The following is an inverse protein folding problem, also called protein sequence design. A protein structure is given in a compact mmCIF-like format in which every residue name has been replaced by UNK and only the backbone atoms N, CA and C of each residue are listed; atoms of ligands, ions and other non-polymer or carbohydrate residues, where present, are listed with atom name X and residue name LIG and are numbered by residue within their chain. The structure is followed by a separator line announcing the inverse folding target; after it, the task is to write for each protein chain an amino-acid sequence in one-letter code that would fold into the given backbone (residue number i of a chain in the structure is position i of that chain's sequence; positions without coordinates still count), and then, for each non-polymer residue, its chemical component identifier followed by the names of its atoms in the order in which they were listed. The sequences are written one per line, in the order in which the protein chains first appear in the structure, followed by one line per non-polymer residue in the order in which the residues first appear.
data_IF_774374034946
#
_entry.id   IF_774374034946
#
_cell.length_a   1.000
_cell.length_b   1.000
_cell.length_c   1.000
_cell.angle_alpha   90.00
_cell.angle_beta   90.00
_cell.angle_gamma   90.00
#
_symmetry.space_group_name_H-M   'P 1'
#
loop_
_entity.id
_entity.type
_entity.pdbx_description
1 polymer ?
#
# COMPACT_ATOMS: atom_id res chain seq x y z
N UNK A 1 -10.15 -4.98 14.34
CA UNK A 1 -9.67 -4.66 13.16
C UNK A 1 -8.71 -3.65 12.70
N UNK A 2 -7.88 -4.25 12.37
CA UNK A 2 -6.13 -3.86 11.76
C UNK A 2 -5.92 -4.48 10.73
N UNK A 3 -6.15 -3.37 9.80
CA UNK A 3 -6.30 -3.88 7.89
C UNK A 3 -4.49 -2.93 7.60
N UNK A 4 -3.62 -3.98 7.29
CA UNK A 4 -2.22 -2.79 7.48
C UNK A 4 -1.62 -2.50 6.68
N UNK A 5 -2.53 -3.18 4.85
CA UNK A 5 -1.92 -3.03 4.01
C UNK A 5 -2.78 -3.09 2.98
N UNK A 6 -3.07 -3.24 1.79
CA UNK A 6 -3.72 -2.92 0.53
C UNK A 6 -2.71 -3.48 -0.55
N UNK A 7 -2.57 -4.48 -0.75
CA UNK A 7 -1.63 -4.93 -2.31
C UNK A 7 -2.31 -5.26 -3.83
N UNK A 8 -2.30 -4.55 -4.71
CA UNK A 8 -2.68 -4.68 -5.98
C UNK A 8 -1.54 -5.22 -6.98
N UNK A 9 -1.97 -6.23 -8.37
CA UNK A 9 -1.24 -6.27 -9.48
C UNK A 9 -0.59 -7.40 -9.00
N UNK A 10 -0.45 -8.34 -8.19
CA UNK A 10 -0.47 -9.69 -7.87
C UNK A 10 -0.84 -10.51 -9.02
N UNK A 11 0.29 -11.11 -9.70
CA UNK A 11 -0.52 -12.41 -10.28
C UNK A 11 -0.72 -13.63 -10.21
N UNK A 12 -1.94 -14.37 -10.64
CA UNK A 12 -2.47 -15.57 -10.26
C UNK A 12 -1.58 -16.93 -9.86
N UNK A 13 -0.60 -16.85 -9.94
CA UNK A 13 0.98 -17.71 -9.93
C UNK A 13 1.33 -17.69 -8.59
N UNK A 14 1.69 -16.03 -8.70
CA UNK A 14 2.51 -15.58 -7.16
C UNK A 14 1.15 -15.60 -6.05
N UNK A 15 -0.14 -15.87 -6.38
CA UNK A 15 -1.02 -14.98 -5.61
C UNK A 15 -1.06 -16.46 -4.63
N UNK A 16 -1.05 -17.77 -4.60
CA UNK A 16 -0.96 -18.77 -4.55
C UNK A 16 -0.19 -19.21 -3.50
N UNK A 17 0.93 -18.63 -3.65
CA UNK A 17 2.40 -18.39 -3.20
C UNK A 17 1.97 -17.83 -1.97
N UNK A 18 1.90 -16.66 -2.26
CA UNK A 18 1.48 -15.38 -1.02
C UNK A 18 1.09 -15.49 -0.02
N UNK A 19 0.15 -16.27 -0.62
CA UNK A 19 -1.59 -16.45 0.49
C UNK A 19 -0.58 -17.29 1.92
N UNK A 20 -0.40 -18.44 1.51
CA UNK A 20 0.46 -19.26 2.31
C UNK A 20 1.39 -18.94 2.80
N UNK A 21 2.32 -17.87 2.18
CA UNK A 21 3.58 -17.50 3.13
C UNK A 21 3.02 -16.35 4.21
N UNK A 22 2.10 -15.93 3.77
CA UNK A 22 1.70 -15.03 4.62
C UNK A 22 0.46 -15.78 5.59
N UNK A 23 -0.29 -17.08 5.61
CA UNK A 23 -0.61 -17.29 6.60
C UNK A 23 0.35 -17.94 7.76
N UNK A 24 1.23 -18.50 7.26
CA UNK A 24 2.51 -19.17 8.09
C UNK A 24 2.63 -18.01 9.38
N UNK A 25 2.69 -16.90 8.83
CA UNK A 25 3.32 -15.61 9.20
C UNK A 25 1.59 -15.14 10.49
N UNK A 26 0.99 -15.62 10.45
CA UNK A 26 -0.13 -15.35 10.85
C UNK A 26 -1.00 -14.37 10.87
N UNK A 27 -0.79 -14.20 9.56
CA UNK A 27 -1.75 -12.49 8.78
C UNK A 27 -2.87 -13.56 8.17
N UNK A 28 -4.16 -12.69 8.23
CA UNK A 28 -5.39 -12.85 7.49
C UNK A 28 -5.90 -12.23 6.12
N UNK A 29 -6.16 -13.24 4.77
CA UNK A 29 -5.88 -12.27 3.76
C UNK A 29 -7.18 -12.50 3.61
N UNK A 30 -7.70 -10.96 2.20
CA UNK A 30 -8.85 -10.77 2.14
C UNK A 30 -8.55 -10.59 0.66
N UNK A 31 -9.03 -11.79 -0.06
CA UNK A 31 -9.11 -11.41 -1.89
C UNK A 31 -10.46 -11.20 -2.22
N UNK A 32 -9.97 -9.30 -2.81
CA UNK A 32 -11.12 -8.85 -3.35
C UNK A 32 -11.44 -9.25 -4.70
N UNK A 33 -10.14 -9.73 -5.53
CA UNK A 33 -10.97 -10.40 -6.46
C UNK A 33 -11.88 -11.97 -6.77
N UNK A 34 -11.84 -12.61 -5.49
CA UNK A 34 -12.93 -13.74 -4.95
C UNK A 34 -14.05 -12.73 -4.77
N UNK A 35 -13.92 -11.94 -3.81
CA UNK A 35 -15.15 -11.70 -3.25
C UNK A 35 -16.00 -10.79 -4.49
N UNK A 36 -15.43 -10.09 -5.52
CA UNK A 36 -16.01 -9.41 -6.48
C UNK A 36 -16.44 -10.44 -7.61
N UNK A 37 -15.90 -11.59 -7.74
CA UNK A 37 -16.18 -12.70 -8.66
C UNK A 37 -17.61 -13.57 -7.95
N UNK A 38 -17.80 -13.78 -6.58
CA UNK A 38 -18.56 -14.40 -6.27
C UNK A 38 -20.01 -13.71 -6.28
N UNK A 39 -19.82 -12.05 -6.01
CA UNK A 39 -20.71 -11.29 -6.30
C UNK A 39 -21.09 -11.50 -7.38
N UNK A 40 -20.40 -11.54 -7.96
CA UNK A 40 -20.68 -11.14 -9.73
C UNK A 40 -21.45 -12.71 -10.40
N UNK A 41 -21.06 -13.70 -9.76
CA UNK A 41 -22.02 -14.91 -10.21
C UNK A 41 -23.36 -15.24 -8.99
N UNK A 42 -23.24 -14.61 -8.19
CA UNK A 42 -24.68 -14.63 -7.56
C UNK A 42 -26.11 -14.43 -7.71
N UNK A 43 -27.19 -14.78 -7.82
CA UNK A 43 -28.01 -15.05 -8.62
C UNK A 43 -28.84 -13.33 -8.54
N UNK A 44 -28.92 -12.67 -7.34
CA UNK A 44 -29.57 -11.45 -7.94
C UNK A 44 -28.72 -10.35 -9.13
N UNK A 45 -27.21 -10.40 -8.98
CA UNK A 45 -26.48 -10.15 -9.84
C UNK A 45 -26.95 -10.13 -11.25
N UNK A 46 -26.93 -11.79 -11.78
CA UNK A 46 -27.26 -12.22 -12.33
C UNK A 46 -28.36 -11.64 -13.38
N UNK A 47 -29.68 -11.70 -12.18
CA UNK A 47 -30.81 -11.34 -12.62
C UNK A 47 -30.93 -9.71 -12.95
N UNK A 48 -30.50 -8.82 -12.25
CA UNK A 48 -29.43 -7.82 -12.70
C UNK A 48 -28.92 -7.68 -13.85
N UNK A 49 -28.41 -8.57 -14.28
CA UNK A 49 -27.44 -8.50 -15.58
C UNK A 49 -28.23 -8.70 -16.74
N UNK A 50 -29.33 -9.74 -16.17
CA UNK A 50 -30.23 -10.21 -17.28
C UNK A 50 -31.37 -9.33 -17.84
N UNK A 51 -31.67 -8.36 -16.96
CA UNK A 51 -32.16 -6.98 -16.84
C UNK A 51 -31.94 -6.08 -17.61
N UNK A 52 -30.71 -5.98 -17.08
CA UNK A 52 -30.14 -4.70 -18.00
C UNK A 52 -29.70 -4.79 -19.30
N UNK A 53 -29.24 -6.51 -19.66
CA UNK A 53 -29.27 -6.82 -21.12
C UNK A 53 -30.49 -6.55 -22.37
N UNK A 54 -31.55 -6.98 -21.90
CA UNK A 54 -32.58 -7.24 -22.54
C UNK A 54 -33.60 -5.80 -22.34
N UNK A 55 -33.13 -5.04 -21.54
CA UNK A 55 -33.29 -3.23 -21.60
C UNK A 55 -32.36 -2.39 -22.84
N UNK A 56 -31.35 -2.85 -22.89
CA UNK A 56 -30.15 -2.54 -23.84
C UNK A 56 -30.17 -2.88 -24.76
N UNK A 57 -30.77 -4.57 -25.35
CA UNK A 57 -31.15 -4.72 -26.54
C UNK A 57 -32.47 -4.15 -27.36
N UNK A 58 -33.19 -4.31 -26.23
CA UNK A 58 -34.61 -3.54 -26.66
C UNK A 58 -34.14 -2.03 -27.16
N UNK A 59 -32.87 -1.07 -26.73
CA UNK A 59 -32.77 0.08 -27.32
C UNK A 59 -33.25 1.12 -25.87
N UNK A 60 -33.66 0.57 -24.82
CA UNK A 60 -34.86 1.11 -23.51
C UNK A 60 -33.64 1.89 -22.57
N UNK A 61 -33.93 2.91 -22.34
CA UNK A 61 -32.89 3.94 -21.64
C UNK A 61 -32.82 3.26 -20.01
N UNK A 62 -34.01 2.72 -19.61
CA UNK A 62 -33.84 1.66 -18.31
C UNK A 62 -33.33 0.94 -17.88
N UNK A 63 -31.80 0.86 -19.16
CA UNK A 63 -31.11 -0.11 -18.53
C UNK A 63 -30.22 1.28 -18.10
N UNK A 64 -30.19 1.64 -18.17
CA UNK A 64 -29.03 3.09 -17.29
C UNK A 64 -29.41 2.89 -15.54
N UNK A 65 -30.98 2.30 -15.30
CA UNK A 65 -31.03 2.51 -13.95
C UNK A 65 -30.98 1.33 -13.29
N UNK A 66 -31.10 -0.08 -14.32
CA UNK A 66 -29.81 -1.58 -13.64
C UNK A 66 -29.09 -0.84 -13.69
N UNK A 67 -27.91 -0.34 -14.79
CA UNK A 67 -26.84 -0.09 -14.30
C UNK A 67 -26.41 0.22 -13.16
N UNK A 68 -26.55 1.42 -12.42
CA UNK A 68 -26.82 1.84 -11.66
C UNK A 68 -27.43 1.26 -10.10
N UNK A 69 -28.08 0.22 -10.10
CA UNK A 69 -28.71 -0.97 -9.05
C UNK A 69 -27.94 -1.57 -8.89
N UNK A 70 -26.99 -2.37 -10.21
CA UNK A 70 -25.81 -2.82 -10.34
C UNK A 70 -24.79 -2.00 -9.93
N UNK A 71 -24.26 -1.12 -9.96
CA UNK A 71 -23.09 -0.55 -9.14
C UNK A 71 -23.33 -0.53 -8.04
N UNK A 72 -24.28 0.07 -7.13
CA UNK A 72 -24.98 -0.19 -5.86
C UNK A 72 -24.66 -0.91 -4.95
N UNK A 73 -25.03 -2.34 -5.59
CA UNK A 73 -25.52 -3.51 -5.22
C UNK A 73 -24.06 -4.27 -4.91
N UNK A 74 -22.96 -3.88 -6.16
CA UNK A 74 -21.53 -4.30 -6.03
C UNK A 74 -20.72 -3.32 -4.78
N UNK A 75 -20.98 -2.35 -4.77
CA UNK A 75 -20.28 -1.51 -3.95
C UNK A 75 -20.88 -1.73 -2.36
N UNK A 76 -22.37 -2.29 -2.43
CA UNK A 76 -22.88 -2.16 -1.02
C UNK A 76 -21.80 -3.96 -0.45
N UNK A 77 -22.30 -4.86 -1.29
CA UNK A 77 -21.88 -5.89 -0.94
C UNK A 77 -20.48 -6.12 -0.77
N UNK A 78 -19.08 -6.09 -2.03
CA UNK A 78 -17.93 -5.48 -1.31
C UNK A 78 -17.57 -5.02 -0.30
N UNK A 79 -18.17 -3.79 0.19
CA UNK A 79 -17.80 -3.49 1.58
C UNK A 79 -18.26 -4.20 3.06
N UNK A 80 -19.54 -5.06 2.55
CA UNK A 80 -20.23 -5.81 3.54
C UNK A 80 -19.30 -6.62 3.56
N UNK A 81 -18.74 -7.75 2.71
CA UNK A 81 -17.90 -8.21 2.56
C UNK A 81 -16.36 -8.28 2.89
N UNK A 82 -16.10 -7.13 2.60
CA UNK A 82 -14.38 -6.63 3.82
C UNK A 82 -15.13 -6.73 5.02
N UNK A 83 -15.79 -6.17 5.44
CA UNK A 83 -16.40 -5.89 6.90
C UNK A 83 -16.02 -7.82 7.61
N UNK A 84 -16.75 -8.38 6.83
CA UNK A 84 -17.12 -9.45 7.65
C UNK A 84 -16.37 -10.82 7.36
N UNK A 85 -15.41 -10.43 6.68
CA UNK A 85 -14.25 -11.16 6.34
C UNK A 85 -12.84 -11.00 6.88
N UNK A 86 -13.13 -9.30 7.54
CA UNK A 86 -11.78 -8.79 8.58
C UNK A 86 -11.69 -9.96 9.63
N UNK A 87 -10.79 -10.70 9.95
CA UNK A 87 -10.42 -11.00 11.53
C UNK A 87 -9.83 -10.04 12.89
N UNK A 88 -10.81 -10.18 14.09
CA UNK A 88 -10.38 -9.37 15.03
C UNK A 88 -8.83 -10.32 15.88
N UNK A 89 -8.65 -11.57 15.60
CA UNK A 89 -7.64 -12.11 16.09
C UNK A 89 -6.08 -11.94 15.41
N UNK A 90 -6.31 -11.86 13.92
CA UNK A 90 -5.40 -11.70 12.97
C UNK A 90 -5.00 -10.24 12.34
N UNK A 91 -3.67 -10.07 11.71
CA UNK A 91 -3.33 -8.90 11.39
C UNK A 91 -3.82 -9.23 9.84
N UNK A 92 -4.52 -8.41 9.35
CA UNK A 92 -5.77 -8.39 7.75
C UNK A 92 -4.55 -7.72 6.81
N UNK A 93 -4.62 -8.22 6.16
CA UNK A 93 -3.81 -7.82 4.34
C UNK A 93 -4.90 -8.32 3.34
N UNK A 94 -5.44 -6.80 2.44
CA UNK A 94 -6.52 -7.32 1.73
C UNK A 94 -5.08 -7.15 0.31
N UNK A 95 -5.94 -8.05 -0.95
CA UNK A 95 -5.12 -8.39 -2.24
C UNK A 95 -5.99 -7.96 -3.08
N UNK A 96 -5.92 -7.59 -4.16
CA UNK A 96 -6.69 -7.81 -5.78
C UNK A 96 -7.35 -6.75 -5.36
N UNK A 97 -8.16 -6.24 -6.80
CA UNK A 97 -8.76 -4.84 -7.57
C UNK A 97 -9.68 -4.67 -6.67
N UNK A 98 -9.70 -3.40 -6.07
CA UNK A 98 -10.27 -2.88 -5.64
C UNK A 98 -11.65 -1.60 -6.73
N UNK A 99 -11.29 -1.84 -8.07
CA UNK A 99 -12.08 -1.10 -8.83
C UNK A 99 -13.72 -1.80 -9.59
N UNK A 100 -14.48 -1.09 -9.77
CA UNK A 100 -15.89 -1.80 -10.01
C UNK A 100 -15.11 -2.41 -11.42
N UNK A 101 -15.77 -3.68 -11.39
CA UNK A 101 -16.10 -4.96 -12.84
C UNK A 101 -16.26 -3.99 -13.79
N UNK A 102 -17.25 -3.17 -14.19
CA UNK A 102 -17.04 -2.27 -15.72
C UNK A 102 -16.65 -0.97 -15.28
N UNK A 103 -16.03 -0.34 -14.60
CA UNK A 103 -15.73 0.66 -14.73
C UNK A 103 -14.55 1.12 -13.84
N UNK A 104 -13.14 0.90 -14.23
CA UNK A 104 -12.00 0.75 -13.45
C UNK A 104 -11.66 2.67 -12.95
N UNK A 105 -12.42 3.21 -13.09
CA UNK A 105 -12.13 5.04 -12.33
C UNK A 105 -13.06 4.49 -11.09
N UNK A 106 -14.26 3.92 -10.83
CA UNK A 106 -14.75 4.00 -9.39
C UNK A 106 -14.41 2.60 -9.16
N UNK A 107 -14.03 2.90 -7.52
CA UNK A 107 -13.74 2.16 -6.73
C UNK A 107 -14.12 1.96 -5.46
N UNK A 108 -14.32 0.83 -4.45
CA UNK A 108 -14.85 0.88 -3.16
C UNK A 108 -13.51 1.30 -2.45
N UNK A 109 -13.98 1.65 -0.67
CA UNK A 109 -13.09 2.07 0.11
C UNK A 109 -12.46 0.63 0.91
N UNK A 110 -11.34 0.35 0.63
CA UNK A 110 -10.57 -0.92 1.13
C UNK A 110 -10.38 -0.60 2.79
N UNK A 111 -10.38 0.58 3.41
CA UNK A 111 -9.95 0.90 3.98
C UNK A 111 -11.47 1.28 5.35
N UNK A 112 -12.00 0.19 6.34
CA UNK A 112 -13.28 0.00 6.96
C UNK A 112 -13.44 1.39 7.67
N UNK A 113 -13.90 2.20 7.94
CA UNK A 113 -13.57 3.58 9.15
C UNK A 113 -13.09 4.34 8.35
N UNK A 114 -12.48 4.46 7.37
CA UNK A 114 -11.58 5.17 7.13
C UNK A 114 -10.06 4.99 7.86
N UNK A 115 -10.04 4.17 8.28
CA UNK A 115 -8.47 3.62 8.95
C UNK A 115 -7.52 4.10 7.74
N UNK A 116 -6.60 4.58 7.93
CA UNK A 116 -5.68 4.89 7.03
C UNK A 116 -4.82 3.81 6.84
N UNK A 117 -4.58 2.96 5.79
CA UNK A 117 -3.87 1.69 5.63
C UNK A 117 -2.66 1.90 4.79
N UNK A 118 -1.66 1.15 4.09
CA UNK A 118 -0.27 1.16 3.66
C UNK A 118 -1.19 0.68 2.06
N UNK A 119 -0.37 1.24 0.84
CA UNK A 119 -1.20 0.84 -0.28
C UNK A 119 0.19 0.65 -1.39
N UNK A 120 0.17 -0.75 -1.76
CA UNK A 120 1.05 -1.00 -2.60
C UNK A 120 1.07 -1.65 -3.81
N UNK A 121 1.44 -1.02 -4.80
CA UNK A 121 1.27 -2.19 -6.32
C UNK A 121 2.29 -3.01 -6.76
N UNK A 122 2.28 -3.57 -7.11
CA UNK A 122 2.96 -4.29 -8.26
C UNK A 122 2.79 -4.43 -9.54
N UNK A 123 4.24 -3.47 -10.39
CA UNK A 123 3.68 -3.37 -11.76
C UNK A 123 4.06 -4.77 -12.45
N UNK A 124 3.56 -4.71 -13.45
CA UNK A 124 3.09 -5.72 -14.66
C UNK A 124 4.68 -5.73 -15.13
N UNK A 125 5.11 -6.55 -15.52
CA UNK A 125 6.13 -7.07 -16.15
C UNK A 125 6.28 -7.98 -17.48
N UNK A 126 6.70 -7.74 -18.66
CA UNK A 126 6.65 -8.52 -20.02
C UNK A 126 6.44 -9.95 -19.76
N UNK A 127 7.35 -10.43 -18.44
CA UNK A 127 7.52 -11.94 -17.73
C UNK A 127 5.71 -12.26 -17.73
N UNK A 128 5.39 -11.58 -16.54
CA UNK A 128 3.65 -11.51 -15.45
C UNK A 128 2.90 -11.80 -16.99
N UNK A 129 2.88 -11.09 -18.23
CA UNK A 129 1.86 -11.09 -19.14
C UNK A 129 1.81 -12.51 -19.81
N UNK A 130 2.87 -12.93 -19.87
CA UNK A 130 3.42 -14.07 -20.45
C UNK A 130 3.17 -15.76 -19.73
N UNK A 131 3.29 -14.95 -18.36
CA UNK A 131 2.93 -16.07 -17.65
C UNK A 131 0.99 -16.00 -17.75
N UNK A 132 0.25 -15.15 -17.17
CA UNK A 132 -0.87 -14.87 -17.35
C UNK A 132 -1.28 -15.45 -19.00
N UNK A 133 -0.95 -15.49 -20.19
CA UNK A 133 -1.19 -15.71 -21.18
C UNK A 133 -1.21 -17.65 -20.96
N UNK A 134 -0.09 -18.07 -20.35
CA UNK A 134 0.47 -19.51 -20.10
C UNK A 134 -0.65 -19.91 -19.16
N UNK A 135 -1.26 -19.34 -18.27
CA UNK A 135 -2.16 -19.87 -17.42
C UNK A 135 -3.93 -19.58 -18.02
N UNK A 136 -3.77 -18.74 -18.74
CA UNK A 136 -5.07 -18.95 -19.86
C UNK A 136 -5.56 -19.56 -20.37
N UNK A 137 -3.83 -20.08 -21.78
CA UNK A 137 -4.38 -21.09 -22.56
C UNK A 137 -4.33 -22.20 -21.58
N UNK A 138 -3.76 -22.41 -20.71
CA UNK A 138 -3.85 -24.18 -19.65
C UNK A 138 -5.38 -24.37 -19.32
N UNK A 139 -5.87 -23.49 -18.44
CA UNK A 139 -7.12 -23.24 -17.47
C UNK A 139 -7.99 -22.91 -18.57
N UNK A 140 -8.05 -22.74 -19.73
CA UNK A 140 -9.35 -22.70 -20.47
C UNK A 140 -9.39 -23.11 -21.75
N UNK A 141 -8.42 -24.20 -21.91
CA UNK A 141 -7.74 -24.95 -23.88
C UNK A 141 -9.23 -25.27 -24.31
N UNK A 142 -10.37 -26.38 -23.80
CA UNK A 142 -11.46 -26.84 -23.87
C UNK A 142 -12.55 -25.32 -24.61
N UNK A 143 -12.64 -24.43 -23.72
CA UNK A 143 -13.56 -23.33 -24.41
C UNK A 143 -12.62 -22.13 -25.29
N UNK A 144 -11.39 -22.48 -25.52
CA UNK A 144 -9.94 -22.13 -26.82
C UNK A 144 -11.08 -22.47 -27.99
N UNK A 145 -10.82 -23.89 -27.89
CA UNK A 145 -11.14 -24.65 -29.04
C UNK A 145 -12.31 -24.95 -29.52
N UNK A 146 -13.55 -24.87 -28.23
CA UNK A 146 -14.93 -24.31 -28.71
C UNK A 146 -14.97 -22.74 -29.35
N UNK A 147 -14.14 -21.92 -29.24
CA UNK A 147 -14.96 -21.09 -29.77
C UNK A 147 -15.30 -19.82 -28.60
N UNK A 148 -15.13 -20.34 -27.85
CA UNK A 148 -16.33 -19.89 -26.31
C UNK A 148 -15.40 -19.05 -26.22
N UNK A 149 -13.94 -18.92 -25.98
CA UNK A 149 -13.11 -18.19 -25.00
C UNK A 149 -12.77 -17.11 -25.59
N UNK A 150 -12.94 -15.34 -25.04
CA UNK A 150 -12.48 -14.40 -25.56
C UNK A 150 -10.78 -14.56 -25.45
N UNK A 151 -10.67 -14.27 -26.92
CA UNK A 151 -8.90 -14.26 -27.53
C UNK A 151 -8.44 -13.09 -26.75
N UNK A 152 -8.67 -11.82 -26.67
CA UNK A 152 -8.44 -10.93 -25.87
C UNK A 152 -7.58 -10.72 -24.85
N UNK A 153 -7.94 -12.15 -23.89
CA UNK A 153 -7.50 -12.64 -22.77
C UNK A 153 -6.17 -13.41 -22.97
N UNK A 154 -5.85 -13.73 -24.15
CA UNK A 154 -4.40 -14.30 -24.44
C UNK A 154 -3.41 -13.49 -25.55
N UNK A 155 -3.84 -11.99 -25.96
CA UNK A 155 -3.75 -11.05 -26.35
C UNK A 155 -2.53 -10.58 -25.74
N UNK A 156 -1.28 -10.24 -26.06
CA UNK A 156 -0.05 -10.36 -25.27
C UNK A 156 -0.29 -8.31 -25.10
N UNK A 157 -0.73 -7.79 -26.22
CA UNK A 157 -0.38 -5.74 -26.27
C UNK A 157 -1.62 -5.38 -25.27
N UNK A 158 -2.94 -5.90 -25.45
CA UNK A 158 -3.88 -5.93 -25.07
C UNK A 158 -4.37 -6.27 -23.47
N UNK A 159 -3.41 -7.30 -22.78
CA UNK A 159 -3.24 -7.67 -21.41
C UNK A 159 -2.17 -6.26 -20.80
N UNK A 160 -1.26 -6.62 -21.61
CA UNK A 160 -0.16 -5.40 -21.28
C UNK A 160 -0.44 -4.04 -20.93
N UNK A 161 -1.38 -3.76 -22.23
CA UNK A 161 -2.02 -2.38 -21.96
C UNK A 161 -3.25 -1.73 -21.27
N UNK A 162 -3.88 -3.03 -21.20
CA UNK A 162 -4.50 -2.90 -19.73
C UNK A 162 -4.13 -3.10 -18.53
N UNK A 163 -3.69 -3.42 -17.89
CA UNK A 163 -2.11 -3.55 -17.11
C UNK A 163 -1.64 -2.55 -16.53
N UNK A 164 -1.08 -1.64 -17.62
CA UNK A 164 -0.33 -0.80 -17.72
C UNK A 164 -1.18 0.68 -17.37
N UNK A 165 -2.52 0.52 -17.92
CA UNK A 165 -3.66 1.31 -17.61
C UNK A 165 -4.06 1.29 -16.17
N UNK A 166 -3.92 0.54 -15.50
CA UNK A 166 -4.46 -0.24 -14.35
C UNK A 166 -3.28 0.25 -13.26
N UNK A 167 -2.00 0.00 -13.17
CA UNK A 167 -0.88 0.61 -12.83
C UNK A 167 -0.79 1.73 -12.53
N UNK A 168 -0.94 2.82 -13.57
CA UNK A 168 -0.97 4.39 -13.50
C UNK A 168 -2.46 5.02 -13.13
N UNK A 169 -3.52 4.22 -13.11
CA UNK A 169 -4.95 4.62 -11.99
C UNK A 169 -4.49 4.61 -10.57
N UNK A 170 -3.83 2.99 -10.67
CA UNK A 170 -3.75 3.15 -8.81
C UNK A 170 -2.58 3.94 -8.34
N UNK A 171 -1.52 4.62 -9.31
CA UNK A 171 -0.20 5.46 -8.64
C UNK A 171 -0.82 6.57 -8.47
N UNK A 172 -1.85 6.75 -9.45
CA UNK A 172 -2.56 8.37 -9.35
C UNK A 172 -3.09 8.59 -7.67
N UNK A 173 -3.63 6.99 -7.64
CA UNK A 173 -4.50 7.55 -6.22
C UNK A 173 -3.38 6.97 -5.06
N UNK A 174 -2.10 7.20 -4.88
CA UNK A 174 -1.09 7.06 -4.38
C UNK A 174 -0.55 5.71 -3.52
N UNK A 175 -0.71 4.61 -4.38
CA UNK A 175 -0.15 3.31 -4.11
C UNK A 175 1.33 3.77 -4.52
N UNK A 176 2.24 2.87 -3.49
CA UNK A 176 3.62 2.95 -4.22
C UNK A 176 3.73 1.87 -5.06
N UNK A 177 4.43 1.59 -5.81
CA UNK A 177 5.58 0.58 -6.33
C UNK A 177 6.44 -0.03 -5.56
N UNK A 178 6.00 -1.23 -5.23
CA UNK A 178 7.29 -1.96 -4.57
C UNK A 178 7.06 -3.83 -5.50
N UNK A 179 8.18 -4.27 -5.30
CA UNK A 179 8.54 -5.55 -5.60
C UNK A 179 8.08 -6.44 -4.31
N UNK A 180 7.60 -7.40 -4.92
CA UNK A 180 6.67 -8.64 -4.05
C UNK A 180 7.86 -9.41 -2.95
N UNK A 181 9.12 -9.19 -3.36
CA UNK A 181 10.27 -9.42 -2.17
C UNK A 181 10.11 -8.34 -1.15
N UNK A 182 9.98 -6.95 -1.42
CA UNK A 182 10.47 -5.48 -0.74
C UNK A 182 8.61 -6.02 0.41
N UNK A 183 7.64 -6.06 -0.26
CA UNK A 183 6.19 -6.17 0.73
C UNK A 183 6.87 -7.59 1.52
N UNK A 184 7.49 -8.57 1.20
CA UNK A 184 7.27 -9.24 1.69
C UNK A 184 8.40 -9.42 3.06
N UNK A 185 9.42 -8.49 3.00
CA UNK A 185 10.21 -7.46 4.03
C UNK A 185 9.60 -6.84 4.76
N UNK A 186 8.57 -6.02 4.09
CA UNK A 186 8.10 -5.19 5.01
C UNK A 186 6.80 -5.47 6.04
N UNK A 187 6.18 -6.80 5.30
CA UNK A 187 4.90 -7.43 6.21
C UNK A 187 5.99 -8.23 7.58
N UNK A 188 7.14 -8.66 7.41
CA UNK A 188 7.68 -9.50 8.01
C UNK A 188 8.35 -8.85 9.25
N UNK A 189 8.74 -7.22 8.76
CA UNK A 189 9.66 -6.68 9.65
C UNK A 189 8.10 -5.87 10.67
N UNK A 190 6.79 -6.02 9.85
CA UNK A 190 5.41 -5.27 10.44
C UNK A 190 4.67 -6.71 11.91
N UNK A 191 5.46 -7.59 11.73
CA UNK A 191 5.35 -8.56 12.75
C UNK A 191 5.98 -8.36 14.53
N UNK A 192 7.39 -7.54 13.88
CA UNK A 192 7.84 -6.83 15.15
C UNK A 192 7.40 -6.20 15.96
N UNK A 193 7.67 -5.93 17.23
CA UNK A 193 7.08 -4.80 17.88
C UNK A 193 8.19 -3.53 17.79
N UNK A 194 7.37 -1.81 17.93
CA UNK A 194 8.22 -0.99 17.72
C UNK A 194 8.96 -0.69 18.65
N UNK A 195 10.43 -0.99 18.64
CA UNK A 195 11.24 -0.41 19.55
C UNK A 195 11.48 0.61 20.16
N UNK A 196 11.46 1.27 21.82
CA UNK A 196 11.99 2.50 22.07
C UNK A 196 10.45 3.25 22.71
N UNK A 197 11.02 4.46 22.52
CA UNK A 197 9.67 5.31 23.07
C UNK A 197 8.49 5.87 22.26
N UNK A 198 8.94 5.88 20.81
CA UNK A 198 7.81 6.74 19.68
C UNK A 198 8.42 6.17 18.43
N UNK A 199 7.63 7.22 17.80
CA UNK A 199 8.26 7.02 16.01
C UNK A 199 8.68 8.80 16.28
N UNK A 200 10.16 9.17 15.87
CA UNK A 200 10.20 10.71 15.72
C UNK A 200 10.51 11.20 14.14
N UNK A 201 9.94 12.49 14.20
CA UNK A 201 10.15 13.16 12.87
C UNK A 201 10.82 14.73 12.97
N UNK A 202 11.57 14.94 12.39
CA UNK A 202 12.84 16.07 12.25
C UNK A 202 12.09 16.94 11.30
N UNK A 203 11.64 17.99 11.67
CA UNK A 203 11.43 18.99 10.95
C UNK A 203 12.43 20.83 10.87
N UNK A 204 12.60 21.26 9.93
CA UNK A 204 12.66 22.73 10.04
C UNK A 204 12.15 23.69 10.65
N UNK A 205 10.34 23.30 10.26
CA UNK A 205 9.35 24.42 11.14
C UNK A 205 8.87 23.86 12.08
N UNK A 206 8.25 24.85 12.76
CA UNK A 206 7.43 24.64 14.15
C UNK A 206 6.31 24.09 13.51
N UNK A 207 5.71 23.23 14.72
CA UNK A 207 4.50 22.67 14.17
C UNK A 207 3.54 22.78 16.47
N UNK A 208 2.29 22.46 15.81
CA UNK A 208 1.36 22.79 17.05
C UNK A 208 1.54 21.17 17.83
N UNK A 209 1.79 20.40 18.66
CA UNK A 209 1.47 19.47 19.35
C UNK A 209 -0.54 19.35 19.03
N UNK A 210 -0.93 18.45 18.67
CA UNK A 210 -2.06 17.96 18.40
C UNK A 210 -2.42 17.75 16.69
N UNK A 211 -1.40 19.33 15.99
CA UNK A 211 -1.73 19.19 14.87
C UNK A 211 -1.12 17.98 13.88
N UNK A 212 -1.42 17.60 12.05
CA UNK A 212 -1.07 17.11 11.49
C UNK A 212 0.38 17.32 10.67
N UNK A 213 0.75 16.32 10.28
CA UNK A 213 1.99 16.67 9.43
C UNK A 213 1.83 15.66 8.31
N UNK A 214 1.38 16.71 7.13
CA UNK A 214 1.41 15.42 5.74
C UNK A 214 2.37 15.56 4.82
N UNK A 215 1.86 14.15 4.36
CA UNK A 215 2.91 14.13 3.28
C UNK A 215 3.45 14.74 1.85
N UNK A 216 4.20 15.22 1.11
CA UNK A 216 3.66 16.01 -0.31
C UNK A 216 2.96 14.59 -0.98
N UNK A 217 2.63 15.88 -1.95
CA UNK A 217 2.05 14.79 -2.72
C UNK A 217 2.43 13.67 -3.71
N UNK A 218 2.21 12.73 -3.36
CA UNK A 218 2.24 11.09 -4.33
C UNK A 218 4.21 11.00 -3.63
N UNK A 219 4.13 11.28 -2.33
CA UNK A 219 5.14 11.12 -1.13
C UNK A 219 5.07 10.73 -0.09
N UNK A 220 5.98 10.01 0.79
CA UNK A 220 5.55 9.78 2.61
C UNK A 220 6.03 9.56 3.43
N UNK A 221 5.75 9.97 4.75
CA UNK A 221 6.29 10.56 5.92
C UNK A 221 7.04 9.61 5.85
N UNK A 222 8.81 10.00 6.41
CA UNK A 222 9.57 9.31 7.05
C UNK A 222 9.93 9.55 8.90
N UNK A 223 9.49 8.43 9.73
CA UNK A 223 10.00 8.46 10.82
C UNK A 223 10.98 6.95 11.58
N UNK A 224 11.15 7.65 12.42
CA UNK A 224 12.88 6.91 13.04
C UNK A 224 12.14 6.59 14.92
N UNK A 225 12.27 5.40 15.30
CA UNK A 225 12.58 5.05 16.72
C UNK A 225 13.63 6.21 17.48
N UNK A 226 14.74 6.07 16.23
CA UNK A 226 15.68 6.83 17.16
C UNK A 226 15.30 8.46 16.58
N UNK A 227 15.80 9.17 17.76
CA UNK A 227 16.03 10.76 17.54
C UNK A 227 16.88 11.47 16.92
N UNK A 228 18.05 10.67 16.91
CA UNK A 228 19.41 11.26 15.96
C UNK A 228 19.02 11.01 14.49
N UNK A 229 19.14 9.64 14.52
CA UNK A 229 18.52 8.98 12.90
C UNK A 229 17.28 9.78 12.26
N UNK A 230 16.24 10.48 13.05
CA UNK A 230 14.97 11.42 12.84
C UNK A 230 16.11 12.52 12.32
N UNK A 231 16.77 13.38 13.23
CA UNK A 231 17.54 14.70 12.87
C UNK A 231 18.70 14.70 11.74
N UNK A 232 19.34 13.64 11.48
CA UNK A 232 20.34 13.10 10.49
C UNK A 232 19.32 12.83 9.09
N UNK A 233 18.20 12.88 9.23
CA UNK A 233 17.59 12.74 8.32
C UNK A 233 16.77 13.61 7.16
N UNK A 234 16.83 14.46 8.38
CA UNK A 234 16.66 16.06 7.93
C UNK A 234 17.86 16.87 7.39
N UNK A 235 18.96 16.46 7.42
CA UNK A 235 19.89 17.51 6.70
C UNK A 235 20.10 16.14 5.65
N UNK A 236 20.96 17.18 4.69
CA UNK A 236 21.59 16.77 3.46
C UNK A 236 23.05 16.56 3.62
N UNK A 237 23.56 14.82 3.46
CA UNK A 237 24.77 14.38 3.32
C UNK A 237 24.99 13.55 2.08
N UNK A 238 26.30 13.35 1.75
CA UNK A 238 26.80 13.07 0.62
C UNK A 238 27.02 11.23 1.10
N UNK A 239 27.28 10.51 0.36
CA UNK A 239 27.82 8.99 0.57
C UNK A 239 29.29 8.93 1.43
N UNK A 240 30.03 10.28 0.88
CA UNK A 240 31.22 9.92 1.42
C UNK A 240 31.62 11.31 2.53
N UNK A 241 30.84 11.42 3.04
CA UNK A 241 30.77 12.89 4.08
C UNK A 241 30.45 11.82 5.59
N UNK A 242 29.76 10.83 5.52
CA UNK A 242 29.07 10.69 6.76
C UNK A 242 29.33 8.60 6.78
N UNK A 243 29.81 8.07 8.09
CA UNK A 243 29.16 6.77 8.34
C UNK A 243 28.45 6.49 9.14
N UNK A 244 27.00 5.93 8.80
CA UNK A 244 26.38 5.73 10.69
C UNK A 244 26.33 3.88 10.56
N UNK A 245 26.85 4.22 11.89
CA UNK A 245 27.11 2.28 12.89
C UNK A 245 26.22 2.24 14.20
N UNK A 246 25.93 1.14 14.48
CA UNK A 246 25.46 1.10 15.76
C UNK A 246 26.28 0.40 16.49
N UNK A 247 26.12 1.15 17.82
CA UNK A 247 27.38 1.00 18.60
C UNK A 247 26.07 0.46 19.82
N UNK A 248 25.80 -0.49 20.74
CA UNK A 248 24.54 -0.85 21.75
C UNK A 248 23.57 -0.26 21.27
N UNK A 249 22.70 -0.59 20.17
CA UNK A 249 21.84 -0.88 19.84
C UNK A 249 21.66 0.60 19.72
N UNK A 250 21.83 2.03 20.33
CA UNK A 250 22.21 3.08 19.63
C UNK A 250 23.33 3.70 18.23
N UNK A 251 22.25 4.55 17.19
CA UNK A 251 23.20 5.37 16.26
C UNK A 251 24.11 5.95 16.91
N UNK A 252 25.38 6.46 15.90
CA UNK A 252 26.30 6.65 16.07
C UNK A 252 26.81 7.10 14.68
N UNK A 253 27.52 7.83 14.54
CA UNK A 253 28.16 9.07 13.71
C UNK A 253 29.40 9.52 13.34
N UNK A 254 30.37 9.01 12.55
CA UNK A 254 31.27 9.17 12.52
C UNK A 254 31.34 10.13 10.68
N UNK A 255 32.27 11.11 11.07
CA UNK A 255 32.43 12.11 10.18
C UNK A 255 33.82 11.25 9.25
N UNK A 256 33.45 11.47 8.40
CA UNK A 256 34.72 11.15 7.13
C UNK A 256 35.74 12.18 6.48
N UNK A 257 35.07 13.40 6.52
CA UNK A 257 35.33 14.56 5.89
C UNK A 257 35.60 15.63 7.21
N UNK A 258 36.40 16.42 7.68
CA UNK A 258 36.38 17.61 8.56
C UNK A 258 35.46 18.46 8.38
N UNK A 259 34.58 19.47 9.97
CA UNK A 259 33.88 20.22 9.68
C UNK A 259 32.47 19.59 8.87
N UNK A 260 32.22 18.28 8.58
CA UNK A 260 30.99 18.29 7.75
C UNK A 260 29.55 18.51 9.22
N UNK A 261 29.93 17.46 10.10
CA UNK A 261 29.11 17.50 11.30
C UNK A 261 28.54 19.71 11.34
N UNK A 262 29.18 20.31 11.23
CA UNK A 262 28.83 22.15 11.17
C UNK A 262 27.39 22.25 10.77
N UNK A 263 26.91 21.59 9.69
CA UNK A 263 25.77 21.41 8.44
C UNK A 263 25.06 21.82 9.60
N UNK A 264 25.32 20.45 10.87
CA UNK A 264 23.88 20.59 11.93
C UNK A 264 23.94 21.59 12.75
N UNK A 265 24.64 22.56 12.76
CA UNK A 265 24.62 23.95 12.97
C UNK A 265 23.52 25.15 13.17
N UNK A 266 22.23 24.67 13.20
CA UNK A 266 20.85 25.00 12.63
C UNK A 266 19.65 24.20 13.86
N UNK A 267 19.27 25.36 14.21
CA UNK A 267 17.66 24.70 14.85
C UNK A 267 17.07 23.59 14.32
N UNK A 268 16.16 22.75 14.96
CA UNK A 268 15.33 21.78 14.12
C UNK A 268 14.21 21.72 15.26
N UNK A 269 13.42 20.75 15.12
CA UNK A 269 11.88 20.26 15.90
C UNK A 269 12.32 19.11 15.64
N UNK A 270 11.76 17.93 16.62
CA UNK A 270 11.47 16.69 17.03
C UNK A 270 10.21 16.70 17.44
N UNK A 271 9.83 15.83 16.38
CA UNK A 271 8.08 15.36 16.73
C UNK A 271 8.36 13.98 16.82
N UNK A 272 7.53 13.83 18.45
CA UNK A 272 6.55 12.77 18.33
C UNK A 272 5.20 12.17 17.73
N UNK A 273 5.11 11.42 17.32
CA UNK A 273 4.22 11.03 16.10
C UNK A 273 3.48 9.50 16.56
N UNK A 274 2.12 10.05 16.52
CA UNK A 274 1.28 8.15 16.50
C UNK A 274 1.78 7.45 15.45
N UNK A 275 1.93 6.32 15.76
CA UNK A 275 2.62 4.89 15.32
C UNK A 275 1.44 4.56 14.30
N UNK A 276 0.58 4.78 14.57
CA UNK A 276 -0.74 3.79 13.67
C UNK A 276 -1.09 3.50 11.90
N UNK A 277 -0.09 5.00 11.44
CA UNK A 277 -0.05 4.70 10.46
C UNK A 277 1.16 4.71 9.48
N UNK A 278 2.19 4.41 10.55
CA UNK A 278 3.18 4.10 9.82
C UNK A 278 3.83 2.28 9.89
N UNK A 279 4.29 1.57 8.51
CA UNK A 279 5.03 0.88 8.57
C UNK A 279 5.84 0.23 8.20
N UNK A 280 7.09 -0.24 8.56
CA UNK A 280 8.46 -0.28 8.42
C UNK A 280 9.23 -0.48 6.94
N UNK A 281 10.47 0.84 6.71
CA UNK A 281 10.84 0.14 5.34
C UNK A 281 11.74 -0.78 5.39
N UNK A 282 11.51 -1.24 4.24
CA UNK A 282 12.57 -2.69 3.63
C UNK A 282 13.68 -2.09 3.92
N UNK A 283 14.74 -1.60 4.19
CA UNK A 283 15.88 -0.85 4.14
C UNK A 283 16.69 -0.18 5.55
N UNK A 284 15.24 -0.38 6.69
CA UNK A 284 15.04 0.25 7.84
C UNK A 284 15.51 -0.45 9.33
N UNK A 285 15.73 -2.06 8.96
CA UNK A 285 15.79 -2.72 10.04
C UNK A 285 14.91 -2.54 11.34
N UNK A 286 13.95 -2.22 11.17
CA UNK A 286 13.04 -1.68 12.28
C UNK A 286 13.21 -0.34 13.11
N UNK A 287 14.08 0.54 12.55
CA UNK A 287 14.64 1.88 12.91
C UNK A 287 14.15 2.79 11.64
N UNK A 288 13.34 2.56 10.62
CA UNK A 288 13.02 3.42 9.90
C UNK A 288 11.51 2.72 9.67
N UNK A 289 10.72 3.70 9.42
CA UNK A 289 9.05 3.70 9.32
C UNK A 289 8.84 4.53 8.38
N UNK A 290 7.84 4.94 7.46
CA UNK A 290 6.87 5.70 6.44
C UNK A 290 5.52 4.95 6.89
N UNK A 291 4.92 6.22 6.33
CA UNK A 291 3.30 6.59 6.41
C UNK A 291 3.08 7.42 4.73
N UNK A 292 1.98 7.07 4.42
CA UNK A 292 1.72 7.52 3.12
C UNK A 292 0.43 8.62 3.40
N UNK A 293 -0.16 8.52 4.55
CA UNK A 293 -0.89 9.31 5.20
C UNK A 293 -0.49 10.06 6.61
N UNK A 294 -1.16 11.14 7.00
CA UNK A 294 -0.89 12.06 7.59
C UNK A 294 -0.72 11.85 8.94
N UNK A 295 0.19 12.05 9.93
CA UNK A 295 0.91 11.99 11.42
C UNK A 295 0.59 12.70 12.39
N UNK A 296 -0.53 12.84 13.56
CA UNK A 296 -0.38 13.33 14.29
C UNK A 296 0.64 13.85 15.39
N UNK A 297 1.05 14.84 15.71
CA UNK A 297 1.90 15.20 16.73
C UNK A 297 1.75 15.31 18.06
N UNK A 298 1.93 14.15 18.50
CA UNK A 298 2.08 13.69 20.14
C UNK A 298 3.23 15.19 20.81
N UNK A 299 3.76 15.22 20.69
CA UNK A 299 5.16 15.86 21.81
C UNK A 299 5.89 16.44 20.39
N UNK A 300 6.59 17.27 21.39
CA UNK A 300 7.69 18.42 20.40
C UNK A 300 8.39 18.46 21.24
N UNK A 301 9.83 18.11 20.84
CA UNK A 301 11.55 18.73 21.34
C UNK A 301 12.37 20.03 20.46
N UNK A 302 12.40 21.12 21.44
CA UNK A 302 12.94 22.47 20.29
C UNK A 302 14.08 21.93 20.51
N UNK A 303 15.09 21.72 19.39
CA UNK A 303 16.82 22.02 19.44
C UNK A 303 17.35 22.92 18.98
N UNK A 304 17.98 23.88 20.11
CA UNK A 304 18.44 25.29 19.32
C UNK A 304 19.48 24.91 18.25
N UNK A 305 20.30 24.01 18.51
CA UNK A 305 21.61 23.57 17.56
C UNK A 305 21.80 22.61 17.87
N UNK A 306 21.41 21.54 16.60
CA UNK A 306 22.05 20.34 16.65
C UNK A 306 23.01 19.78 16.90
N UNK A 307 24.43 20.70 15.96
CA UNK A 307 25.63 20.06 16.31
C UNK A 307 25.79 20.05 17.64
N UNK A 308 25.43 21.07 18.41
CA UNK A 308 26.09 21.47 20.26
C UNK A 308 25.48 20.31 20.75
N UNK A 309 24.19 19.91 20.70
CA UNK A 309 23.29 18.96 21.62
C UNK A 309 23.80 17.78 21.63
N UNK A 310 24.23 17.16 20.40
CA UNK A 310 24.64 15.83 19.93
C UNK A 310 26.04 15.47 19.57
N UNK A 311 27.02 16.97 19.55
CA UNK A 311 28.47 16.27 19.18
C UNK A 311 29.72 17.17 19.37
N UNK A 312 29.10 18.34 20.49
CA UNK A 312 30.30 18.84 21.54
C UNK A 312 29.98 18.91 22.45
N UNK A 313 29.34 17.95 22.98
CA UNK A 313 29.51 16.82 24.36
C UNK A 313 30.73 16.00 24.77
#
# INVERSE_FOLDING_TARGET
MDIICHIVGITSGAKIKFIKDMELLKYHIIDLDEISNNILRGSSMVQLYSQYQGFKDSKNDKYKEIDKKMTIYWETAMEQNIINSTSNLKKNIIIGYSHHFRNINKRICVSPNNKPIAKFIIKVSKSDVRDIIRNNITKFKDDIIQGSYPLENIDFDFIHCNRLKLDTIYEKNGYLEKSLDTIYKILNLSNKDIDGDGLWIALKQPYNVSSKIYPKKNDKLFAFTDKLMALLSNFHFNDDELEKYYDNNTVKVKAKKDGVLEKMNEKRYLYLVEKKHFVPHEKGNNVKYFSQEPATIIDVVKIKNVFKEYFEN
#
